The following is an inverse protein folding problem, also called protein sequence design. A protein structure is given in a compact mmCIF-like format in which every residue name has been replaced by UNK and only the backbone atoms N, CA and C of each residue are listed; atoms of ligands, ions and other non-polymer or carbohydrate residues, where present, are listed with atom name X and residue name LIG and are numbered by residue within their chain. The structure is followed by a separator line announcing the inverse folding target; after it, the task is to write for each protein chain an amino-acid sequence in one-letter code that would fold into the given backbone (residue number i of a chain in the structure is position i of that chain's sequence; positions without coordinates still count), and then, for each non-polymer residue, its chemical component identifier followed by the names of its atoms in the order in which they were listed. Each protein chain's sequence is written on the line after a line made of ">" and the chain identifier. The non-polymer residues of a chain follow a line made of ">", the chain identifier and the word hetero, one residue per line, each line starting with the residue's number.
data_IF_539759064657
#
_entry.id   IF_539759064657
#
_cell.length_a   1.000
_cell.length_b   1.000
_cell.length_c   1.000
_cell.angle_alpha   90.00
_cell.angle_beta   90.00
_cell.angle_gamma   90.00
#
_symmetry.space_group_name_H-M   'P 1'
#
loop_
_entity.id
_entity.type
_entity.pdbx_description
1 polymer ?
#
# COMPACT_ATOMS: atom_id res chain seq x y z
N UNK A 1 -46.55 49.25 6.64
CA UNK A 1 -46.61 50.25 6.22
C UNK A 1 -45.36 50.09 5.03
N UNK A 2 -45.41 49.43 3.69
CA UNK A 2 -44.25 48.86 3.44
C UNK A 2 -43.26 49.61 2.76
N UNK A 3 -42.00 49.44 2.54
CA UNK A 3 -41.26 50.61 2.06
C UNK A 3 -41.29 50.48 0.37
N UNK A 4 -41.55 51.02 -0.37
CA UNK A 4 -41.24 51.31 -1.57
C UNK A 4 -40.05 51.03 -2.35
N UNK A 5 -39.73 50.19 -3.25
CA UNK A 5 -38.48 49.75 -3.69
C UNK A 5 -37.77 50.40 -4.64
N UNK A 6 -36.98 51.33 -3.97
CA UNK A 6 -36.48 52.49 -4.97
C UNK A 6 -35.59 51.49 -6.56
N UNK A 7 -36.25 52.08 -7.34
CA UNK A 7 -36.73 51.42 -8.83
C UNK A 7 -34.98 52.00 -9.26
N UNK A 8 -33.90 51.50 -9.23
CA UNK A 8 -32.31 52.05 -9.57
C UNK A 8 -32.56 52.51 -11.15
N UNK A 9 -32.80 53.66 -11.26
CA UNK A 9 -32.59 54.67 -12.60
C UNK A 9 -31.62 54.60 -13.16
N UNK A 10 -31.08 53.36 -13.95
CA UNK A 10 -29.64 53.51 -14.35
C UNK A 10 -29.40 54.55 -15.55
N UNK A 11 -29.08 55.69 -15.36
CA UNK A 11 -28.82 56.57 -16.29
C UNK A 11 -27.14 56.49 -16.41
N UNK A 12 -26.42 56.87 -18.14
CA UNK A 12 -25.24 57.64 -18.47
C UNK A 12 -24.62 58.26 -17.99
N UNK A 13 -24.61 59.06 -16.84
CA UNK A 13 -24.11 59.92 -16.34
C UNK A 13 -23.97 59.53 -14.84
N UNK A 14 -24.83 58.26 -14.24
CA UNK A 14 -24.62 57.75 -12.83
C UNK A 14 -22.92 57.16 -12.43
N UNK A 15 -22.24 57.79 -11.74
CA UNK A 15 -21.66 56.93 -10.75
C UNK A 15 -20.89 55.27 -11.13
N UNK A 16 -22.12 54.52 -10.96
CA UNK A 16 -22.61 53.12 -11.06
C UNK A 16 -22.30 52.20 -12.40
N UNK A 17 -22.63 53.60 -13.48
CA UNK A 17 -22.67 52.93 -14.25
C UNK A 17 -21.59 52.60 -15.35
N UNK A 18 -20.53 54.26 -14.96
CA UNK A 18 -19.32 54.53 -15.34
C UNK A 18 -18.68 53.18 -15.29
N UNK A 19 -18.78 53.23 -13.43
CA UNK A 19 -17.81 52.11 -12.71
C UNK A 19 -17.65 50.70 -13.41
N UNK A 20 -18.80 50.15 -13.95
CA UNK A 20 -19.05 49.02 -14.52
C UNK A 20 -18.74 49.02 -15.64
N UNK A 21 -18.82 50.18 -16.46
CA UNK A 21 -18.31 50.06 -17.78
C UNK A 21 -16.65 50.13 -17.69
N UNK A 22 -15.82 50.78 -17.10
CA UNK A 22 -14.28 51.01 -16.80
C UNK A 22 -14.04 49.34 -16.02
N UNK A 23 -15.02 48.36 -15.58
CA UNK A 23 -14.63 47.38 -15.13
C UNK A 23 -14.74 46.30 -16.34
N UNK A 24 -15.82 46.42 -16.73
CA UNK A 24 -16.31 45.59 -18.38
C UNK A 24 -15.06 45.82 -19.04
N UNK A 25 -14.53 46.72 -19.41
CA UNK A 25 -13.46 47.34 -20.34
C UNK A 25 -12.37 46.91 -19.93
N UNK A 26 -11.97 46.70 -18.36
CA UNK A 26 -10.84 46.70 -18.21
C UNK A 26 -10.37 45.15 -18.34
N UNK A 27 -11.52 44.32 -17.72
CA UNK A 27 -11.63 42.80 -17.90
C UNK A 27 -11.50 42.52 -19.47
N UNK A 28 -12.37 43.05 -20.09
CA UNK A 28 -12.10 42.57 -21.72
C UNK A 28 -10.58 43.03 -22.07
N UNK A 29 -9.96 44.03 -21.98
CA UNK A 29 -8.49 44.49 -21.67
C UNK A 29 -7.42 43.26 -21.45
N UNK A 30 -8.18 42.83 -20.30
CA UNK A 30 -6.97 42.03 -19.59
C UNK A 30 -7.45 40.42 -20.01
N UNK A 31 -8.71 40.20 -20.58
CA UNK A 31 -9.07 38.55 -21.68
C UNK A 31 -8.08 38.66 -22.52
N UNK A 32 -8.31 39.86 -23.44
CA UNK A 32 -7.92 39.76 -24.80
C UNK A 32 -5.99 39.62 -24.13
N UNK A 33 -5.72 40.47 -23.46
CA UNK A 33 -4.24 40.35 -23.42
C UNK A 33 -3.43 39.05 -23.14
N UNK A 34 -4.38 38.42 -22.09
CA UNK A 34 -4.50 36.88 -21.49
C UNK A 34 -4.07 35.84 -22.81
N UNK A 35 -5.57 36.03 -23.66
CA UNK A 35 -5.61 35.58 -24.57
C UNK A 35 -4.51 35.38 -25.35
N UNK A 36 -3.95 36.53 -25.73
CA UNK A 36 -3.10 37.40 -26.49
C UNK A 36 -1.40 36.58 -26.37
N UNK A 37 -1.44 36.73 -25.28
CA UNK A 37 -0.06 35.90 -24.54
C UNK A 37 0.13 34.54 -24.92
N UNK A 38 -0.94 34.08 -24.15
CA UNK A 38 -1.10 32.63 -24.03
C UNK A 38 -1.08 32.22 -25.46
N UNK A 39 -1.64 32.49 -26.77
CA UNK A 39 -1.58 32.21 -27.79
C UNK A 39 -0.32 32.84 -28.57
N UNK A 40 0.11 33.62 -28.49
CA UNK A 40 1.68 33.80 -28.68
C UNK A 40 2.75 33.43 -28.36
N UNK A 41 2.58 32.80 -27.10
CA UNK A 41 3.59 31.81 -26.29
C UNK A 41 3.41 30.49 -26.79
N UNK A 42 2.20 29.56 -27.25
CA UNK A 42 1.79 28.38 -27.73
C UNK A 42 2.37 28.26 -28.97
N UNK A 43 2.00 29.31 -29.91
CA UNK A 43 2.49 29.30 -31.12
C UNK A 43 4.31 28.77 -31.05
N UNK A 44 4.90 29.91 -30.26
CA UNK A 44 6.13 29.90 -30.39
C UNK A 44 6.98 28.61 -29.53
N UNK A 45 6.09 28.01 -28.91
CA UNK A 45 6.75 26.60 -28.53
C UNK A 45 6.31 25.53 -29.21
N UNK A 46 5.45 25.47 -30.17
CA UNK A 46 4.82 24.46 -31.36
C UNK A 46 5.97 24.91 -32.11
N UNK A 47 6.31 26.02 -32.78
CA UNK A 47 7.37 25.98 -34.22
C UNK A 47 8.60 25.78 -33.41
N UNK A 48 9.12 25.59 -32.05
CA UNK A 48 10.07 24.61 -31.71
C UNK A 48 10.17 23.11 -31.16
N UNK A 49 9.22 22.89 -31.70
CA UNK A 49 8.67 21.15 -31.53
C UNK A 49 8.52 21.06 -29.91
N UNK A 50 8.46 21.87 -29.28
CA UNK A 50 7.80 22.02 -27.75
C UNK A 50 6.54 21.43 -27.61
N UNK A 51 6.08 20.12 -28.05
CA UNK A 51 4.70 19.68 -27.43
C UNK A 51 4.27 20.05 -26.07
N UNK A 52 3.80 20.86 -25.87
CA UNK A 52 2.96 21.17 -24.99
C UNK A 52 1.79 21.20 -24.51
N UNK A 53 0.85 20.48 -23.07
CA UNK A 53 0.03 20.17 -23.02
C UNK A 53 -0.76 18.70 -22.39
N UNK A 54 -2.16 18.48 -22.44
CA UNK A 54 -2.09 16.62 -21.31
C UNK A 54 -2.21 16.01 -22.53
N UNK A 55 -2.39 16.13 -24.04
CA UNK A 55 -1.88 14.79 -25.08
C UNK A 55 -1.12 13.86 -24.56
N UNK A 56 -0.03 13.88 -23.87
CA UNK A 56 0.51 13.14 -23.48
C UNK A 56 0.25 11.66 -22.73
N UNK A 57 -0.91 12.65 -21.81
CA UNK A 57 -1.66 11.50 -20.79
C UNK A 57 -1.95 10.19 -21.63
N UNK A 58 -2.49 10.17 -23.16
CA UNK A 58 -2.97 9.36 -23.98
C UNK A 58 -2.28 8.82 -24.42
N UNK A 59 -1.40 9.22 -24.36
CA UNK A 59 0.14 8.56 -25.34
C UNK A 59 0.74 7.34 -24.82
N UNK A 60 1.10 6.08 -25.53
CA UNK A 60 1.42 5.31 -25.39
C UNK A 60 3.04 5.72 -24.67
N UNK A 61 3.14 4.61 -23.13
CA UNK A 61 4.04 5.30 -21.85
C UNK A 61 5.75 4.99 -23.00
N UNK A 62 5.81 3.52 -23.84
CA UNK A 62 6.73 3.32 -24.24
C UNK A 62 8.17 2.47 -23.37
N UNK A 63 8.00 2.42 -21.97
CA UNK A 63 8.61 1.44 -21.15
C UNK A 63 7.79 0.67 -20.16
N UNK A 64 8.32 -0.30 -20.09
CA UNK A 64 7.94 -1.35 -19.04
C UNK A 64 8.04 -0.93 -17.40
N UNK A 65 7.34 -1.05 -16.78
CA UNK A 65 7.37 -1.07 -15.22
C UNK A 65 6.86 -2.71 -14.40
N UNK A 66 8.38 -2.66 -13.91
CA UNK A 66 9.13 -3.76 -13.27
C UNK A 66 7.94 -4.63 -12.29
N UNK A 67 7.79 -3.74 -11.77
CA UNK A 67 6.48 -4.07 -10.40
C UNK A 67 5.39 -3.33 -10.55
N UNK A 68 4.78 -3.99 -10.64
CA UNK A 68 2.90 -3.92 -11.13
C UNK A 68 1.69 -4.07 -10.12
N UNK A 69 1.41 -3.81 -9.36
CA UNK A 69 -0.08 -4.17 -8.72
C UNK A 69 -1.03 -4.22 -9.76
N UNK A 70 -1.01 -3.29 -11.01
CA UNK A 70 -1.98 -2.91 -11.66
C UNK A 70 -1.46 -3.37 -13.08
N UNK A 71 -1.44 -5.03 -14.14
CA UNK A 71 -1.42 -4.86 -14.78
C UNK A 71 -0.93 -3.89 -15.63
N UNK A 72 0.31 -3.87 -16.12
CA UNK A 72 0.66 -3.13 -17.32
C UNK A 72 1.65 -3.50 -18.26
N UNK A 73 1.19 -2.58 -19.32
CA UNK A 73 2.09 -3.15 -20.73
C UNK A 73 2.56 -1.35 -21.28
N UNK A 74 4.01 -1.79 -21.88
CA UNK A 74 4.77 -0.52 -22.41
C UNK A 74 3.83 0.35 -23.86
N UNK A 75 2.83 -0.34 -24.05
CA UNK A 75 1.84 0.14 -25.49
C UNK A 75 0.89 1.03 -24.31
N UNK A 76 0.30 0.43 -23.16
CA UNK A 76 -0.14 1.34 -22.82
C UNK A 76 0.11 2.78 -22.61
N UNK A 77 -0.95 3.45 -22.15
CA UNK A 77 -1.03 5.41 -21.82
C UNK A 77 -0.39 5.51 -20.93
N UNK A 78 0.48 6.89 -21.11
CA UNK A 78 1.33 7.47 -19.90
C UNK A 78 0.28 7.63 -18.12
N UNK A 79 -1.36 8.07 -18.68
CA UNK A 79 -1.97 8.04 -17.94
C UNK A 79 -2.49 6.92 -16.79
N UNK A 80 -2.54 5.65 -17.42
CA UNK A 80 -2.31 4.09 -16.76
C UNK A 80 -1.28 4.24 -15.96
N UNK A 81 0.05 4.56 -16.57
CA UNK A 81 1.44 4.09 -15.95
C UNK A 81 1.38 5.16 -14.70
N UNK A 82 1.00 6.41 -14.88
CA UNK A 82 0.93 7.87 -13.57
C UNK A 82 -0.23 6.65 -12.32
N UNK A 83 -1.20 5.98 -12.52
CA UNK A 83 -1.71 5.12 -12.12
C UNK A 83 -1.12 4.07 -11.27
N UNK A 84 -0.70 3.72 -12.11
CA UNK A 84 0.62 2.21 -11.58
C UNK A 84 1.21 2.62 -10.58
N UNK A 85 2.01 3.92 -10.84
CA UNK A 85 3.55 4.42 -10.30
C UNK A 85 2.99 4.81 -9.19
N UNK A 86 2.11 5.39 -8.84
CA UNK A 86 1.11 5.80 -7.58
C UNK A 86 0.50 4.71 -6.84
N UNK A 87 0.23 3.67 -6.96
CA UNK A 87 0.24 3.10 -6.39
C UNK A 87 0.91 1.92 -6.14
N UNK A 88 2.12 1.70 -6.57
CA UNK A 88 3.60 1.54 -5.94
C UNK A 88 3.86 2.07 -5.51
N UNK A 89 3.81 3.42 -5.22
CA UNK A 89 4.65 4.64 -4.32
C UNK A 89 3.92 4.20 -3.09
N UNK A 90 2.31 4.14 -3.13
CA UNK A 90 1.58 4.58 -1.82
C UNK A 90 1.82 3.03 -1.51
N UNK A 91 1.79 1.74 -1.85
CA UNK A 91 2.14 0.37 -1.43
C UNK A 91 3.35 0.13 -0.31
N UNK A 92 4.27 0.62 -1.11
CA UNK A 92 5.37 0.75 -0.26
C UNK A 92 5.49 2.06 0.91
N UNK A 93 4.98 3.16 0.30
CA UNK A 93 5.31 4.14 1.83
C UNK A 93 3.95 4.19 2.69
N UNK A 94 3.23 2.96 2.68
CA UNK A 94 2.27 2.29 3.57
C UNK A 94 2.97 1.04 4.35
N UNK A 95 3.34 0.24 3.99
CA UNK A 95 4.08 -0.92 4.31
C UNK A 95 5.51 -0.31 5.32
N UNK A 96 5.86 0.57 4.79
CA UNK A 96 7.03 1.70 5.15
C UNK A 96 7.13 2.20 6.17
N UNK A 97 5.65 2.88 6.34
CA UNK A 97 5.32 3.88 7.82
C UNK A 97 4.73 3.08 8.81
N UNK A 98 4.17 1.93 8.30
CA UNK A 98 3.77 0.50 9.39
C UNK A 98 4.92 -0.15 10.28
N UNK A 99 6.11 -0.52 9.28
CA UNK A 99 7.63 -0.51 9.61
C UNK A 99 7.94 0.24 10.86
N UNK A 100 8.63 1.26 10.20
CA UNK A 100 9.15 2.62 10.50
C UNK A 100 8.54 3.22 11.84
N UNK A 101 7.17 2.61 12.56
CA UNK A 101 6.53 3.20 13.72
C UNK A 101 7.14 2.16 14.12
N UNK A 102 6.59 0.80 14.00
CA UNK A 102 6.89 0.17 14.90
C UNK A 102 8.06 -0.48 15.68
N UNK A 103 8.86 -0.75 14.33
CA UNK A 103 10.52 -0.37 14.84
C UNK A 103 10.80 0.61 15.26
N UNK A 104 10.75 1.35 15.00
CA UNK A 104 11.22 3.18 15.50
C UNK A 104 10.61 3.57 17.10
N UNK A 105 9.01 2.99 17.13
CA UNK A 105 8.88 2.92 18.60
C UNK A 105 9.68 1.92 19.42
N UNK A 106 9.85 0.50 19.13
CA UNK A 106 10.39 -0.58 19.97
C UNK A 106 11.81 0.10 20.04
N UNK A 107 12.49 0.87 19.05
CA UNK A 107 14.08 0.88 19.60
C UNK A 107 14.17 2.27 20.34
N UNK A 108 13.16 2.98 19.86
CA UNK A 108 13.08 4.60 20.90
C UNK A 108 12.69 4.00 22.26
N UNK A 109 11.97 2.72 22.67
CA UNK A 109 11.89 2.41 23.95
C UNK A 109 13.30 2.14 24.61
N UNK A 110 13.21 1.14 23.97
CA UNK A 110 14.97 0.19 24.17
C UNK A 110 15.69 1.12 24.54
N UNK A 111 15.91 2.73 24.26
CA UNK A 111 16.63 3.66 24.30
C UNK A 111 16.31 4.02 25.98
N UNK A 112 15.84 4.44 26.18
CA UNK A 112 15.37 4.51 27.66
C UNK A 112 15.47 3.50 28.43
N UNK A 113 15.43 2.11 28.44
CA UNK A 113 15.69 1.45 28.50
C UNK A 113 16.64 1.56 30.31
N UNK A 114 16.34 1.20 31.54
CA UNK A 114 17.71 1.05 32.37
C UNK A 114 18.88 -0.26 32.27
N UNK A 115 18.56 -1.01 31.50
CA UNK A 115 19.47 -2.01 31.00
C UNK A 115 20.31 -1.31 30.07
N UNK A 116 21.75 -0.77 31.19
CA UNK A 116 22.74 -0.73 29.79
C UNK A 116 23.26 -1.16 28.68
N UNK A 117 22.86 -2.48 28.46
CA UNK A 117 23.29 -3.40 27.32
C UNK A 117 22.39 -3.08 25.77
N UNK A 118 21.19 -2.91 26.45
CA UNK A 118 19.65 -2.79 25.38
C UNK A 118 19.61 -1.01 24.73
N UNK A 119 20.50 -0.40 25.90
CA UNK A 119 20.14 1.02 25.78
C UNK A 119 21.55 1.51 24.87
N UNK A 120 22.44 0.57 25.18
CA UNK A 120 23.66 0.75 23.82
C UNK A 120 23.44 0.21 22.80
N UNK A 121 23.12 -0.36 22.77
CA UNK A 121 22.72 -1.31 21.29
C UNK A 121 21.78 -0.35 20.37
N UNK A 122 20.46 -0.13 21.39
CA UNK A 122 19.64 1.08 20.63
C UNK A 122 20.22 2.47 20.17
N UNK A 123 20.83 2.87 20.69
CA UNK A 123 21.82 3.87 20.30
C UNK A 123 22.70 3.85 19.49
N UNK A 124 23.35 2.74 19.29
CA UNK A 124 24.72 2.42 18.80
C UNK A 124 23.75 2.16 16.88
N UNK A 125 22.32 1.15 17.28
CA UNK A 125 21.87 1.44 15.69
C UNK A 125 21.59 2.75 15.39
N UNK A 126 20.67 3.82 16.12
CA UNK A 126 20.08 4.89 15.62
C UNK A 126 21.53 5.66 15.27
N UNK A 127 22.76 5.84 15.89
CA UNK A 127 23.43 6.66 15.50
C UNK A 127 24.02 5.81 14.48
N UNK A 128 24.39 4.65 13.95
CA UNK A 128 24.96 4.46 12.38
C UNK A 128 23.75 4.58 11.29
N UNK A 129 22.59 4.31 11.60
CA UNK A 129 21.72 4.64 10.37
C UNK A 129 21.27 5.51 10.29
N UNK A 130 21.16 7.23 10.94
CA UNK A 130 21.25 8.77 11.06
C UNK A 130 22.38 9.36 10.52
N UNK A 131 23.35 8.72 10.86
CA UNK A 131 24.85 9.07 10.16
C UNK A 131 25.29 8.63 9.05
N UNK A 132 24.79 7.36 8.51
CA UNK A 132 25.18 6.87 7.18
C UNK A 132 24.38 7.51 5.91
N UNK A 133 25.06 7.89 5.04
CA UNK A 133 23.90 8.73 3.92
C UNK A 133 22.97 8.08 3.22
N UNK A 134 21.68 7.97 2.88
CA UNK A 134 20.89 6.86 2.21
C UNK A 134 20.87 6.70 0.77
N UNK A 135 21.95 7.20 0.33
CA UNK A 135 22.62 6.81 -1.01
C UNK A 135 23.36 5.60 -1.16
N UNK A 136 24.27 6.49 -0.27
CA UNK A 136 25.35 4.85 0.07
C UNK A 136 24.40 3.52 0.36
N UNK A 137 23.38 3.83 1.75
CA UNK A 137 22.36 2.67 2.09
C UNK A 137 21.56 2.17 0.55
N UNK A 138 21.27 2.82 0.16
CA UNK A 138 20.75 2.30 -1.46
C UNK A 138 21.47 1.30 -2.28
N UNK A 139 23.18 1.99 -1.97
CA UNK A 139 24.25 1.15 -3.26
C UNK A 139 24.60 -0.25 -2.34
N UNK A 140 24.60 -0.09 -1.14
CA UNK A 140 24.67 -1.47 -0.05
C UNK A 140 23.59 -2.21 -0.39
N UNK A 141 22.43 -1.73 -0.29
CA UNK A 141 21.26 -3.48 -0.37
C UNK A 141 21.37 -3.22 -1.93
N UNK A 142 21.62 -2.86 -3.09
CA UNK A 142 21.51 -2.70 -4.28
C UNK A 142 22.43 -4.06 -4.90
N UNK A 143 23.65 -3.93 -4.08
CA UNK A 143 24.62 -5.14 -4.35
C UNK A 143 24.34 -6.29 -4.06
N UNK A 144 24.22 -6.33 -2.41
CA UNK A 144 23.93 -7.45 -1.56
C UNK A 144 22.64 -7.96 -2.21
N UNK A 145 21.63 -7.80 -2.78
CA UNK A 145 20.96 -8.26 -3.61
C UNK A 145 20.54 -8.31 -4.95
N UNK A 146 22.15 -7.93 -5.73
CA UNK A 146 22.11 -8.42 -6.76
C UNK A 146 23.32 -9.47 -7.34
N UNK A 147 24.36 -8.62 -6.57
CA UNK A 147 25.64 -9.84 -6.28
C UNK A 147 25.97 -10.56 -5.83
N UNK A 148 25.40 -10.48 -4.19
CA UNK A 148 25.22 -11.58 -3.61
C UNK A 148 24.33 -12.35 -3.49
N UNK A 149 23.02 -11.98 -3.78
CA UNK A 149 22.20 -13.24 -4.11
C UNK A 149 22.04 -13.93 -5.05
N UNK A 150 22.25 -15.14 -5.56
CA UNK A 150 22.05 -16.38 -6.63
C UNK A 150 20.70 -15.94 -7.31
N UNK A 151 20.96 -16.36 -8.92
CA UNK A 151 19.88 -16.54 -9.68
C UNK A 151 19.16 -17.19 -8.91
N UNK A 152 17.93 -17.16 -9.83
CA UNK A 152 16.48 -18.13 -9.18
C UNK A 152 16.94 -19.22 -9.68
N UNK A 153 17.53 -19.80 -10.53
CA UNK A 153 18.13 -21.57 -10.86
C UNK A 153 18.88 -21.66 -9.37
N UNK A 154 19.17 -20.82 -9.10
CA UNK A 154 20.55 -22.17 -7.73
C UNK A 154 19.77 -20.80 -6.80
N UNK A 155 18.28 -20.65 -6.45
CA UNK A 155 17.59 -19.97 -5.33
C UNK A 155 18.20 -20.77 -4.07
N UNK A 156 19.10 -19.96 -3.19
CA UNK A 156 18.81 -20.48 -1.25
C UNK A 156 17.88 -20.71 -1.09
N UNK A 157 17.88 -21.84 0.02
CA UNK A 157 16.67 -22.31 0.54
C UNK A 157 16.79 -22.49 2.23
N UNK A 158 16.84 -21.46 2.67
CA UNK A 158 17.04 -21.20 3.86
C UNK A 158 16.33 -22.18 5.28
N UNK A 159 14.80 -22.27 4.79
CA UNK A 159 13.73 -23.39 4.93
C UNK A 159 13.22 -24.36 4.00
N UNK A 160 12.53 -25.11 4.51
CA UNK A 160 11.91 -25.94 3.55
C UNK A 160 10.59 -25.25 2.95
N UNK A 161 10.51 -25.48 1.21
CA UNK A 161 9.82 -24.49 0.57
C UNK A 161 9.74 -22.88 0.35
N UNK A 162 11.00 -22.50 1.32
CA UNK A 162 11.41 -20.67 1.07
C UNK A 162 12.59 -20.44 0.05
N UNK A 163 12.57 -19.93 -0.68
CA UNK A 163 13.54 -20.05 -1.86
C UNK A 163 13.68 -18.21 -1.60
N UNK A 164 15.02 -17.64 -1.82
CA UNK A 164 15.86 -17.03 -1.62
C UNK A 164 16.36 -16.59 -2.74
N UNK A 165 16.48 -15.29 -3.73
CA UNK A 165 17.07 -15.33 -5.32
C UNK A 165 17.37 -13.78 -5.69
N UNK A 166 17.81 -13.65 -6.63
CA UNK A 166 17.35 -12.28 -7.51
C UNK A 166 16.10 -11.87 -7.36
N UNK A 167 15.10 -12.72 -7.39
CA UNK A 167 13.40 -12.52 -7.69
C UNK A 167 13.34 -12.38 -6.82
N UNK A 168 13.80 -12.05 -5.26
CA UNK A 168 13.16 -11.58 -3.80
C UNK A 168 13.34 -13.71 -3.40
N UNK A 169 12.37 -13.18 -2.21
CA UNK A 169 11.93 -14.11 -1.39
C UNK A 169 10.15 -14.90 -1.76
N UNK A 170 10.55 -16.22 -2.37
CA UNK A 170 9.31 -16.89 -2.60
C UNK A 170 9.17 -17.95 -1.40
N UNK A 171 8.15 -17.88 -1.36
CA UNK A 171 7.06 -18.97 -0.16
C UNK A 171 5.94 -19.47 -0.53
N UNK A 172 5.51 -20.80 -0.26
CA UNK A 172 3.86 -21.28 -0.14
C UNK A 172 2.60 -20.21 0.40
N UNK A 173 2.05 -19.89 -0.23
CA UNK A 173 0.85 -18.81 0.69
C UNK A 173 0.24 -20.02 0.66
N UNK A 174 -0.65 -19.97 1.95
CA UNK A 174 -1.68 -21.18 1.61
C UNK A 174 -2.87 -20.82 0.98
N UNK A 175 -3.15 -21.14 -0.06
CA UNK A 175 -4.49 -21.62 -1.12
C UNK A 175 -5.93 -22.01 -0.11
N UNK A 176 -6.96 -21.06 -0.05
CA UNK A 176 -8.32 -21.79 0.48
C UNK A 176 -8.73 -22.37 -0.95
N UNK A 177 -9.26 -24.08 -0.10
CA UNK A 177 -9.50 -25.21 -1.44
C UNK A 177 -10.35 -26.04 -0.45
N UNK A 178 -11.82 -26.03 -1.06
CA UNK A 178 -12.70 -27.27 -0.51
C UNK A 178 -11.81 -28.30 0.23
N UNK A 179 -10.45 -28.72 0.37
CA UNK A 179 -10.15 -29.70 1.41
C UNK A 179 -10.20 -29.04 2.65
N UNK A 180 -10.06 -27.82 2.87
CA UNK A 180 -9.82 -26.84 4.35
C UNK A 180 -11.36 -27.06 5.15
N UNK A 181 -12.50 -26.85 4.32
CA UNK A 181 -13.74 -27.13 4.93
C UNK A 181 -14.17 -28.64 4.85
N UNK A 182 -13.85 -29.71 4.43
CA UNK A 182 -14.11 -31.11 4.61
C UNK A 182 -13.25 -31.36 6.01
N UNK A 183 -11.62 -30.78 5.84
CA UNK A 183 -10.85 -30.79 7.10
C UNK A 183 -11.73 -30.31 8.33
N UNK A 184 -11.99 -29.17 8.32
CA UNK A 184 -12.85 -28.42 9.74
C UNK A 184 -14.23 -29.50 9.91
N UNK A 185 -15.29 -30.12 8.91
CA UNK A 185 -16.01 -31.13 9.09
C UNK A 185 -15.73 -32.47 9.92
N UNK A 186 -14.50 -32.85 9.11
CA UNK A 186 -13.89 -33.95 9.66
C UNK A 186 -13.77 -33.56 11.39
N UNK A 187 -13.28 -32.64 11.70
CA UNK A 187 -12.20 -32.39 13.12
C UNK A 187 -13.74 -31.87 13.96
N UNK A 188 -14.97 -30.91 13.30
CA UNK A 188 -15.84 -31.36 14.11
C UNK A 188 -16.99 -32.56 14.46
N UNK A 189 -17.06 -33.18 13.52
CA UNK A 189 -17.48 -35.07 13.93
C UNK A 189 -16.94 -35.35 14.86
N UNK A 190 -14.99 -35.33 14.75
CA UNK A 190 -13.96 -36.02 15.76
C UNK A 190 -14.87 -35.48 17.16
N UNK A 191 -14.84 -34.30 16.84
CA UNK A 191 -14.63 -33.97 18.14
C UNK A 191 -16.68 -34.02 19.13
N UNK A 192 -17.12 -33.89 18.09
CA UNK A 192 -18.82 -34.79 18.13
C UNK A 192 -18.68 -36.30 18.96
N UNK A 193 -17.95 -36.64 18.31
CA UNK A 193 -18.13 -38.41 18.73
C UNK A 193 -17.35 -38.45 20.20
N UNK A 194 -15.91 -37.70 20.02
CA UNK A 194 -15.20 -37.83 21.18
C UNK A 194 -16.16 -37.21 22.04
N UNK A 195 -16.61 -36.19 22.05
CA UNK A 195 -17.99 -35.39 22.94
C UNK A 195 -18.77 -36.60 23.80
N UNK A 196 -19.32 -37.41 22.80
CA UNK A 196 -20.46 -38.72 23.14
C UNK A 196 -19.53 -39.63 23.51
N UNK A 197 -18.44 -39.98 23.44
CA UNK A 197 -17.48 -41.20 24.02
C UNK A 197 -17.43 -40.94 25.94
N UNK A 198 -16.80 -39.22 25.92
CA UNK A 198 -16.57 -39.06 27.14
C UNK A 198 -18.30 -38.90 28.08
N UNK A 199 -19.35 -38.57 27.48
CA UNK A 199 -20.39 -38.68 28.20
C UNK A 199 -20.46 -39.88 28.34
N UNK A 200 -20.38 -41.01 26.92
CA UNK A 200 -21.01 -42.38 28.05
C UNK A 200 -20.10 -42.72 28.48
N UNK A 201 -18.66 -42.82 28.52
CA UNK A 201 -17.96 -43.00 30.07
C UNK A 201 -18.47 -42.60 31.03
N UNK A 202 -18.67 -41.49 30.98
CA UNK A 202 -19.30 -40.44 32.37
C UNK A 202 -20.18 -41.02 33.39
N UNK A 203 -21.09 -41.61 32.65
CA UNK A 203 -22.44 -42.35 32.67
C UNK A 203 -21.95 -43.27 33.26
N UNK A 204 -21.49 -44.30 32.49
CA UNK A 204 -21.19 -46.01 32.48
C UNK A 204 -20.36 -45.77 33.59
N UNK A 205 -19.52 -44.78 34.21
CA UNK A 205 -18.92 -45.11 35.22
C UNK A 205 -19.76 -44.54 36.43
N UNK A 206 -20.31 -43.78 36.54
CA UNK A 206 -21.74 -43.33 37.48
C UNK A 206 -22.37 -44.52 37.93
N UNK A 207 -22.79 -45.71 37.13
CA UNK A 207 -23.51 -46.33 36.85
C UNK A 207 -22.73 -47.56 37.83
N UNK A 208 -21.57 -48.04 37.60
CA UNK A 208 -20.78 -49.58 37.27
C UNK A 208 -19.16 -48.98 37.98
N UNK A 209 -19.17 -47.95 38.29
CA UNK A 209 -17.87 -47.47 39.61
C UNK A 209 -16.11 -47.68 38.85
N UNK A 210 -16.45 -48.47 37.78
CA UNK A 210 -14.96 -48.74 37.20
C UNK A 210 -14.71 -47.86 35.93
N UNK A 211 -13.60 -46.85 35.85
CA UNK A 211 -13.00 -46.21 35.06
C UNK A 211 -12.70 -46.67 34.15
N UNK A 212 -13.02 -46.45 32.76
CA UNK A 212 -12.38 -46.71 31.03
C UNK A 212 -11.73 -45.43 31.06
N UNK A 213 -10.83 -45.61 29.98
CA UNK A 213 -9.74 -44.42 29.68
C UNK A 213 -10.52 -43.67 28.44
N UNK A 214 -10.38 -42.49 28.55
CA UNK A 214 -11.05 -41.36 28.13
C UNK A 214 -10.32 -41.02 26.71
N UNK A 215 -9.05 -40.43 27.35
CA UNK A 215 -7.97 -39.46 26.78
C UNK A 215 -7.57 -40.32 25.64
N UNK A 216 -7.29 -41.31 25.24
CA UNK A 216 -6.14 -41.84 24.58
C UNK A 216 -7.46 -42.60 23.15
N UNK A 217 -8.77 -42.69 23.21
CA UNK A 217 -9.79 -43.06 22.22
C UNK A 217 -9.94 -41.74 21.42
N UNK A 218 -10.04 -40.51 22.80
CA UNK A 218 -11.02 -39.45 22.19
C UNK A 218 -9.78 -38.74 21.09
N UNK A 219 -8.59 -38.51 21.55
CA UNK A 219 -7.89 -38.33 20.57
C UNK A 219 -7.20 -39.00 19.08
N UNK A 220 -7.65 -40.35 20.02
CA UNK A 220 -7.54 -41.28 17.87
C UNK A 220 -8.54 -41.05 17.42
N UNK A 221 -9.72 -40.49 17.81
CA UNK A 221 -11.08 -40.56 16.68
C UNK A 221 -10.94 -39.18 16.07
N UNK A 222 -9.89 -37.91 17.05
CA UNK A 222 -9.65 -36.71 16.51
C UNK A 222 -8.54 -36.76 15.01
N UNK A 223 -7.78 -37.65 14.98
CA UNK A 223 -6.43 -38.11 14.37
C UNK A 223 -6.71 -38.90 13.36
N UNK A 224 -7.75 -39.16 12.96
CA UNK A 224 -8.28 -40.28 12.34
C UNK A 224 -9.22 -39.62 11.37
N UNK A 225 -9.73 -38.34 11.50
CA UNK A 225 -10.52 -37.71 10.94
C UNK A 225 -10.32 -36.11 10.45
#
# INVERSE_FOLDING_TARGET
>A
MAASPKTRRWSWRSKSFRSLIYQVTALVLLFAAGTYLLQNTLENMRLRGIKSGFDFITQPAGFAIGESVIPFDSAESYGKAFIVGLSNTLRVAVVGIVLATILGTLIGIGRLSRNYLVRSLCTAYVELFRNVPLLLQLFIWYFVLTELLPSADDALQPLAHVYLSKNGLQYPIPVWSAAHLWMAAGIAIGVLVAWGWTRYCARHRAATGVARPVLLPALALIAVC
#
